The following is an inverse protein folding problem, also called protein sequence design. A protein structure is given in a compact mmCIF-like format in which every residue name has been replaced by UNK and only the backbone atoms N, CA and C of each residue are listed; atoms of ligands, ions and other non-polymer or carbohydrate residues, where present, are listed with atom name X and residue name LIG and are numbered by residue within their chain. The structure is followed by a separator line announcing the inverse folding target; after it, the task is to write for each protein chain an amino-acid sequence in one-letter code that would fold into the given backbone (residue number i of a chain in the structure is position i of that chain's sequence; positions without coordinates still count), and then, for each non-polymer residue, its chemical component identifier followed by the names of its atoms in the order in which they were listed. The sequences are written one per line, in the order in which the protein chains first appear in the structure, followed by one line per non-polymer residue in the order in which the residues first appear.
data_IF_832433640684
#
_entry.id   IF_832433640684
#
_cell.length_a   1.000
_cell.length_b   1.000
_cell.length_c   1.000
_cell.angle_alpha   90.00
_cell.angle_beta   90.00
_cell.angle_gamma   90.00
#
_symmetry.space_group_name_H-M   'P 1'
#
loop_
_entity.id
_entity.type
_entity.pdbx_description
1 polymer ?
#
# COMPACT_ATOMS: atom_id res chain seq x y z
N UNK A 1 0.61 0.76 29.40
CA UNK A 1 1.87 1.07 29.49
C UNK A 1 2.46 0.03 28.28
N UNK A 2 2.95 0.31 27.28
CA UNK A 2 3.40 -0.39 26.07
C UNK A 2 4.85 -0.12 25.22
N UNK A 3 5.26 -1.40 25.22
CA UNK A 3 6.76 -1.53 24.42
C UNK A 3 6.88 -1.19 23.48
N UNK A 4 7.80 -0.36 22.56
CA UNK A 4 7.90 -0.49 21.67
C UNK A 4 9.32 -1.59 21.54
N UNK A 5 9.28 -2.40 20.45
CA UNK A 5 10.22 -3.35 20.29
C UNK A 5 11.11 -3.40 19.21
N UNK A 6 12.34 -2.49 19.07
CA UNK A 6 13.03 -2.22 17.97
C UNK A 6 13.99 -2.94 17.67
N UNK A 7 14.38 -3.11 16.26
CA UNK A 7 15.21 -4.08 15.27
C UNK A 7 16.22 -3.61 16.10
N UNK A 8 17.54 -4.14 16.05
CA UNK A 8 18.90 -3.55 16.07
C UNK A 8 19.14 -2.54 15.53
N UNK A 9 18.78 -1.95 14.40
CA UNK A 9 19.10 -1.23 13.61
C UNK A 9 18.19 0.01 14.01
N UNK A 10 17.14 0.12 14.35
CA UNK A 10 16.18 1.05 15.07
C UNK A 10 16.99 1.52 16.37
N UNK A 11 17.09 0.16 17.40
CA UNK A 11 17.83 0.30 18.91
C UNK A 11 19.04 1.48 18.71
N UNK A 12 19.96 1.18 17.81
CA UNK A 12 21.39 2.34 17.58
C UNK A 12 20.76 3.43 17.15
N UNK A 13 19.86 3.65 16.32
CA UNK A 13 19.24 5.07 16.02
C UNK A 13 18.52 5.55 16.82
N UNK A 14 18.12 5.14 18.34
CA UNK A 14 17.19 5.57 18.82
C UNK A 14 18.19 5.35 20.27
N UNK A 15 19.44 5.29 20.23
CA UNK A 15 20.25 5.41 21.44
C UNK A 15 19.85 4.56 22.37
N UNK A 16 19.17 3.61 22.21
CA UNK A 16 18.21 2.63 23.66
C UNK A 16 19.58 1.84 24.01
N UNK A 17 20.06 2.00 25.56
CA UNK A 17 21.23 1.14 26.13
C UNK A 17 21.06 -0.25 25.70
N UNK A 18 22.42 -0.70 25.69
CA UNK A 18 22.51 -1.82 25.65
C UNK A 18 22.26 -3.14 26.88
N UNK A 19 20.98 -3.67 26.71
CA UNK A 19 20.81 -4.69 27.72
C UNK A 19 21.66 -5.82 28.38
N UNK A 20 21.99 -5.82 29.15
CA UNK A 20 23.29 -6.94 29.89
C UNK A 20 22.53 -8.07 29.33
N UNK A 21 23.71 -8.92 28.77
CA UNK A 21 23.40 -10.27 27.87
C UNK A 21 23.13 -11.59 28.99
N UNK A 22 22.67 -10.85 30.26
CA UNK A 22 22.40 -12.14 31.16
C UNK A 22 20.88 -12.34 31.70
N UNK A 23 20.13 -13.16 31.43
CA UNK A 23 18.89 -12.88 32.39
C UNK A 23 17.16 -12.99 31.37
N UNK A 24 16.24 -13.81 31.51
CA UNK A 24 15.21 -13.78 30.96
C UNK A 24 14.70 -12.17 30.94
N UNK A 25 14.42 -11.90 29.76
CA UNK A 25 13.76 -10.57 30.15
C UNK A 25 12.51 -10.59 31.29
N UNK A 26 12.42 -9.47 31.93
CA UNK A 26 10.87 -9.50 33.16
C UNK A 26 9.82 -9.94 32.34
N UNK A 27 8.82 -10.29 32.85
CA UNK A 27 8.02 -10.23 32.14
C UNK A 27 7.45 -9.34 31.93
N UNK A 28 6.64 -8.77 30.67
CA UNK A 28 6.53 -7.41 30.27
C UNK A 28 5.16 -7.06 31.47
N UNK A 29 4.61 -6.15 32.26
CA UNK A 29 3.68 -5.88 32.31
C UNK A 29 2.68 -6.21 31.79
N UNK A 30 1.00 -6.60 32.05
CA UNK A 30 0.19 -6.78 30.74
C UNK A 30 -0.33 -5.33 30.43
N UNK A 31 0.08 -5.33 29.58
CA UNK A 31 -0.63 -4.26 28.29
C UNK A 31 -2.15 -4.48 28.77
N UNK A 32 -2.05 -3.25 29.02
CA UNK A 32 -3.95 -2.66 29.22
C UNK A 32 -4.22 -2.55 27.97
N UNK A 33 -3.90 -2.05 26.76
CA UNK A 33 -4.35 -1.92 25.33
C UNK A 33 -4.81 -3.09 24.78
N UNK A 34 -5.35 -2.85 23.85
CA UNK A 34 -6.10 -4.22 23.08
C UNK A 34 -4.86 -4.35 22.22
N UNK A 35 -4.19 -4.41 21.45
CA UNK A 35 -3.37 -4.36 20.51
C UNK A 35 -1.99 -5.14 20.69
N UNK A 36 -1.50 -4.90 22.08
CA UNK A 36 -0.38 -5.51 22.61
C UNK A 36 0.78 -4.59 22.14
N UNK A 37 2.32 -5.19 22.68
CA UNK A 37 3.44 -4.05 22.31
C UNK A 37 3.67 -4.04 21.05
N UNK A 38 4.38 -3.78 20.63
CA UNK A 38 4.93 -2.83 18.76
C UNK A 38 6.23 -3.49 18.61
N UNK A 39 6.02 -4.64 17.43
CA UNK A 39 7.76 -4.77 16.72
C UNK A 39 8.09 -3.55 15.41
N UNK A 40 9.28 -2.91 15.97
CA UNK A 40 9.29 -1.86 15.38
C UNK A 40 11.15 -2.02 14.07
N UNK A 41 11.01 -1.82 12.97
CA UNK A 41 12.03 -2.23 12.22
C UNK A 41 12.09 -0.82 11.19
N UNK A 42 13.09 -0.64 10.76
CA UNK A 42 13.60 0.43 9.96
C UNK A 42 13.41 -0.23 8.41
N UNK A 43 13.12 0.53 7.53
CA UNK A 43 12.75 0.20 5.95
C UNK A 43 13.22 0.70 5.47
N UNK A 44 14.74 0.71 4.74
CA UNK A 44 15.19 1.76 3.90
C UNK A 44 14.80 1.62 2.36
N UNK A 45 14.11 2.63 2.25
CA UNK A 45 13.40 3.24 1.22
C UNK A 45 14.14 4.21 0.33
N UNK A 46 13.92 4.34 -1.14
CA UNK A 46 14.33 5.32 -1.66
C UNK A 46 12.87 5.76 -2.13
N UNK A 47 12.65 7.42 -1.89
CA UNK A 47 13.66 8.60 -1.68
C UNK A 47 13.53 8.45 -0.04
N UNK A 48 11.93 7.69 0.62
CA UNK A 48 12.04 8.03 1.81
C UNK A 48 12.53 6.71 2.76
N UNK A 49 12.94 7.23 4.27
CA UNK A 49 13.04 6.09 5.06
C UNK A 49 11.96 6.06 5.92
N UNK A 50 11.61 4.74 5.77
CA UNK A 50 10.11 3.98 6.68
C UNK A 50 10.36 3.58 8.44
N UNK A 51 9.50 3.35 8.99
CA UNK A 51 9.75 2.45 10.27
C UNK A 51 8.47 1.87 9.83
N UNK A 52 8.27 0.54 9.97
CA UNK A 52 7.45 -0.65 10.42
C UNK A 52 6.89 -1.00 11.37
N UNK A 53 5.61 -0.91 11.98
CA UNK A 53 5.41 -1.37 13.22
C UNK A 53 4.74 -2.41 13.21
N UNK A 54 4.39 -3.26 13.94
CA UNK A 54 3.32 -4.47 13.77
C UNK A 54 3.18 -4.67 15.30
N UNK A 55 1.89 -5.26 15.96
CA UNK A 55 0.84 -5.41 16.71
C UNK A 55 1.43 -6.45 17.27
N UNK A 56 2.23 -6.75 18.28
CA UNK A 56 2.30 -8.31 18.73
C UNK A 56 1.15 -9.56 18.66
N UNK A 57 0.24 -8.63 19.16
CA UNK A 57 -1.12 -9.62 19.32
C UNK A 57 -1.92 -9.83 18.30
N UNK A 58 -2.06 -8.70 17.33
CA UNK A 58 -2.87 -9.04 16.01
C UNK A 58 -1.94 -8.92 14.63
N UNK A 59 -0.95 -8.47 14.83
CA UNK A 59 -0.03 -8.82 13.57
C UNK A 59 -0.20 -7.65 12.57
N UNK A 60 -1.14 -6.76 12.92
CA UNK A 60 -1.44 -5.74 12.28
C UNK A 60 -0.58 -4.61 12.13
N UNK A 61 -0.76 -4.10 10.88
CA UNK A 61 1.15 -3.32 10.73
C UNK A 61 0.91 -2.11 9.79
N UNK A 62 1.27 -0.99 10.83
CA UNK A 62 1.41 0.09 9.36
C UNK A 62 2.84 0.88 9.69
N UNK A 63 2.89 2.20 8.67
CA UNK A 63 4.32 2.73 8.50
C UNK A 63 3.86 4.26 8.89
N UNK A 64 5.65 4.44 9.38
CA UNK A 64 5.42 5.88 10.10
C UNK A 64 6.88 6.68 9.19
N UNK A 65 7.14 7.72 9.26
CA UNK A 65 8.40 8.27 8.74
C UNK A 65 9.06 8.01 9.44
N UNK A 66 10.14 7.95 9.13
CA UNK A 66 11.62 7.71 9.92
C UNK A 66 12.04 8.84 10.88
N UNK A 67 12.29 9.96 9.62
CA UNK A 67 12.97 11.30 10.47
C UNK A 67 12.09 11.74 10.79
N UNK A 68 11.97 12.70 12.02
CA UNK A 68 13.23 12.96 12.69
C UNK A 68 13.31 11.61 13.84
N UNK A 69 14.55 11.15 13.94
CA UNK A 69 14.35 10.01 15.10
C UNK A 69 14.14 10.42 16.51
N UNK A 70 14.93 11.20 17.00
CA UNK A 70 14.56 11.19 18.49
C UNK A 70 13.12 11.26 19.12
N UNK A 71 12.27 11.91 18.13
CA UNK A 71 11.10 12.13 18.52
C UNK A 71 10.00 10.72 17.79
N UNK A 72 10.66 9.53 17.13
CA UNK A 72 9.61 8.38 17.44
C UNK A 72 9.00 7.73 18.31
N UNK A 73 9.17 8.38 19.33
CA UNK A 73 8.36 7.53 20.25
C UNK A 73 7.17 8.51 20.22
N UNK A 74 7.70 9.53 20.68
CA UNK A 74 6.29 10.69 20.78
C UNK A 74 5.42 10.80 19.45
N UNK A 75 6.04 10.54 18.42
CA UNK A 75 5.04 10.84 17.46
C UNK A 75 4.43 9.38 17.15
N UNK A 76 4.48 8.24 17.44
CA UNK A 76 3.96 7.00 17.52
C UNK A 76 2.35 6.48 17.78
N UNK A 77 2.10 7.55 18.96
CA UNK A 77 0.87 7.76 19.43
C UNK A 77 0.01 8.37 17.92
N UNK A 78 0.24 9.17 17.84
CA UNK A 78 -0.13 10.42 16.94
C UNK A 78 -0.42 9.33 15.55
N UNK A 79 0.79 9.02 14.92
CA UNK A 79 0.79 8.02 14.09
C UNK A 79 -0.60 6.45 14.04
N UNK A 80 -0.20 5.94 15.45
CA UNK A 80 -1.08 4.66 15.11
C UNK A 80 -2.95 5.04 15.22
N UNK A 81 -3.59 6.47 16.01
CA UNK A 81 -4.45 7.20 15.64
C UNK A 81 -4.70 7.31 14.94
N UNK A 82 -4.02 7.84 13.56
CA UNK A 82 -4.61 8.18 12.29
C UNK A 82 -4.46 6.85 11.62
N UNK A 83 -3.81 6.20 11.74
CA UNK A 83 -3.84 4.36 10.92
C UNK A 83 -5.07 3.35 11.73
N UNK A 84 -5.70 3.72 13.02
CA UNK A 84 -6.92 2.94 13.16
C UNK A 84 -7.85 4.22 12.85
N UNK A 85 -8.22 5.41 12.82
CA UNK A 85 -9.16 6.29 12.25
C UNK A 85 -9.28 5.93 10.73
N UNK A 86 -8.23 5.53 10.05
CA UNK A 86 -8.06 5.52 8.45
C UNK A 86 -9.06 4.06 8.49
N UNK A 87 -8.71 2.82 9.47
CA UNK A 87 -9.22 1.60 9.02
C UNK A 87 -10.82 1.74 9.85
N UNK A 88 -11.17 2.56 10.03
CA UNK A 88 -12.50 2.72 10.63
C UNK A 88 -12.70 2.42 12.10
N UNK A 89 -12.09 2.32 12.81
CA UNK A 89 -12.01 2.14 14.25
C UNK A 89 -13.11 3.58 14.71
N UNK A 90 -13.92 3.74 15.57
CA UNK A 90 -14.63 4.68 16.20
C UNK A 90 -13.88 5.51 16.70
N UNK A 91 -13.67 6.88 16.98
CA UNK A 91 -12.76 8.06 17.52
C UNK A 91 -12.57 7.76 19.33
N UNK A 92 -13.74 7.66 19.92
CA UNK A 92 -13.61 7.35 21.25
C UNK A 92 -12.86 5.73 21.66
N UNK A 93 -13.15 5.40 21.00
CA UNK A 93 -12.08 3.77 20.90
C UNK A 93 -10.97 4.11 20.28
N UNK A 94 -10.83 4.57 19.33
CA UNK A 94 -9.05 4.48 19.06
C UNK A 94 -8.68 5.83 19.94
N UNK A 95 -9.06 6.81 20.71
CA UNK A 95 -8.61 7.85 21.53
C UNK A 95 -7.80 6.65 23.45
N UNK A 96 -9.40 6.40 23.46
CA UNK A 96 -8.62 5.30 24.67
C UNK A 96 -7.66 4.25 24.36
N UNK A 97 -7.53 3.91 22.78
CA UNK A 97 -6.54 2.25 22.58
C UNK A 97 -5.20 3.43 23.10
N UNK A 98 -5.04 4.46 22.30
CA UNK A 98 -3.96 5.25 22.56
C UNK A 98 -3.11 5.92 24.23
N UNK A 99 -4.29 5.97 24.71
CA UNK A 99 -4.58 6.40 26.07
C UNK A 99 -3.92 5.47 27.24
N UNK A 100 -4.66 3.94 27.10
CA UNK A 100 -4.00 3.10 27.75
C UNK A 100 -2.93 2.33 27.19
N UNK A 101 -2.26 2.53 26.08
CA UNK A 101 -1.01 2.49 25.82
C UNK A 101 0.31 3.21 26.41
N UNK A 102 -0.47 4.42 26.43
CA UNK A 102 0.83 5.13 27.28
C UNK A 102 1.40 5.27 28.73
N UNK A 103 2.57 5.26 28.99
CA UNK A 103 3.72 5.71 28.69
C UNK A 103 4.12 4.62 26.98
N UNK A 104 4.36 4.99 26.43
CA UNK A 104 5.64 3.97 25.42
C UNK A 104 6.57 3.84 25.85
N UNK A 105 7.18 3.23 26.06
CA UNK A 105 8.72 2.51 26.18
C UNK A 105 9.26 1.59 25.31
N UNK A 106 10.87 2.16 24.85
CA UNK A 106 11.60 1.58 23.88
C UNK A 106 12.42 0.52 24.70
N UNK A 107 11.97 -0.64 23.78
CA UNK A 107 12.20 -1.88 24.19
C UNK A 107 13.47 -2.41 23.25
N UNK A 108 14.82 -3.69 23.35
CA UNK A 108 15.53 -3.99 22.84
C UNK A 108 14.79 -5.69 22.26
N UNK A 109 14.47 -6.19 21.04
CA UNK A 109 14.54 -7.58 20.72
C UNK A 109 13.02 -7.97 20.05
N UNK A 110 12.55 -8.30 18.75
CA UNK A 110 11.84 -8.80 18.11
C UNK A 110 11.23 -10.12 18.73
N UNK A 111 9.79 -10.05 19.40
CA UNK A 111 9.16 -11.41 19.48
C UNK A 111 9.55 -12.35 18.29
N UNK A 112 9.54 -13.63 18.38
CA UNK A 112 9.90 -14.72 17.10
C UNK A 112 8.50 -14.58 16.36
N UNK A 113 7.35 -14.44 17.06
CA UNK A 113 6.10 -14.72 16.23
C UNK A 113 5.82 -13.64 15.47
N UNK A 114 6.28 -12.41 15.86
CA UNK A 114 6.43 -10.60 15.20
C UNK A 114 6.91 -11.00 14.24
N UNK A 115 8.43 -11.78 13.83
CA UNK A 115 9.58 -11.40 13.08
C UNK A 115 9.42 -11.94 11.63
N UNK A 116 8.63 -12.81 11.46
CA UNK A 116 7.66 -13.19 10.23
C UNK A 116 6.95 -12.38 9.67
N UNK A 117 5.63 -12.06 10.31
CA UNK A 117 4.97 -10.67 9.89
C UNK A 117 5.76 -9.47 9.44
N UNK A 118 6.75 -8.89 9.75
CA UNK A 118 8.06 -8.23 9.90
C UNK A 118 8.39 -8.35 8.82
N UNK A 119 8.73 -9.12 8.51
CA UNK A 119 9.73 -9.86 7.39
C UNK A 119 9.41 -9.14 5.98
N UNK A 120 7.50 -10.40 6.39
CA UNK A 120 6.86 -10.03 4.61
C UNK A 120 5.91 -8.31 4.62
N UNK A 121 5.78 -7.73 5.30
CA UNK A 121 5.79 -6.30 5.50
C UNK A 121 6.38 -5.55 5.23
N UNK A 122 7.83 -5.69 5.42
CA UNK A 122 9.18 -4.80 4.78
C UNK A 122 9.46 -5.48 3.79
N UNK A 123 9.13 -5.84 3.16
CA UNK A 123 8.93 -6.25 1.42
C UNK A 123 8.01 -6.28 0.78
N UNK A 124 6.52 -6.20 1.19
CA UNK A 124 5.63 -5.19 0.51
C UNK A 124 5.88 -3.42 0.63
N UNK A 125 6.39 -2.94 1.57
CA UNK A 125 6.77 -1.46 2.16
C UNK A 125 7.99 -1.08 0.86
N UNK A 126 9.09 -2.27 1.04
CA UNK A 126 10.02 -1.60 -0.01
C UNK A 126 9.51 -1.59 -1.37
N UNK A 127 8.72 -2.41 -1.82
CA UNK A 127 8.32 -2.11 -3.23
C UNK A 127 7.00 -0.85 -3.55
N UNK A 128 6.47 -1.16 -2.47
CA UNK A 128 5.24 0.11 -2.49
C UNK A 128 5.84 1.58 -2.59
N UNK A 129 6.93 1.74 -1.82
CA UNK A 129 7.45 2.81 -1.53
C UNK A 129 8.38 3.18 -2.96
N UNK A 130 8.98 1.71 -3.66
CA UNK A 130 9.49 1.83 -4.58
C UNK A 130 8.91 2.51 -6.06
N UNK A 131 7.87 1.58 -6.06
CA UNK A 131 6.67 1.99 -7.00
C UNK A 131 6.64 3.76 -6.75
N UNK A 132 6.60 4.29 -6.28
CA UNK A 132 6.78 5.35 -5.81
C UNK A 132 5.03 6.01 -4.88
N UNK A 133 4.49 5.16 -3.90
CA UNK A 133 3.01 5.13 -3.39
C UNK A 133 3.72 5.79 -1.88
N UNK A 134 2.69 7.37 -1.99
CA UNK A 134 2.68 7.64 -0.84
C UNK A 134 2.42 7.17 0.40
N UNK A 135 3.21 7.65 1.68
CA UNK A 135 3.07 6.81 2.73
C UNK A 135 1.23 6.47 3.27
N UNK A 136 0.55 7.47 3.08
CA UNK A 136 -1.03 7.15 3.18
C UNK A 136 -1.58 5.86 2.52
N UNK A 137 -1.09 6.06 1.04
CA UNK A 137 -1.27 4.52 0.11
C UNK A 137 -0.44 3.44 0.58
N UNK A 138 0.44 3.27 1.17
CA UNK A 138 1.31 2.03 1.93
C UNK A 138 0.13 1.94 2.81
N UNK A 139 0.14 2.45 3.69
CA UNK A 139 -0.97 2.28 5.29
C UNK A 139 -2.20 1.60 4.28
N UNK A 140 -2.87 1.91 4.00
CA UNK A 140 -4.11 1.68 3.58
C UNK A 140 -3.86 0.18 2.58
N UNK A 141 -2.87 0.17 1.95
CA UNK A 141 -2.00 -1.20 1.12
C UNK A 141 -2.04 -2.36 2.12
N UNK A 142 -1.33 -1.90 3.42
CA UNK A 142 -0.87 -2.78 4.26
C UNK A 142 -2.17 -3.43 5.48
N UNK A 143 -3.48 -2.07 5.54
CA UNK A 143 -4.45 -2.61 5.76
C UNK A 143 -4.90 -3.81 5.47
N UNK A 144 -5.16 -4.17 3.91
CA UNK A 144 -5.93 -5.10 3.30
C UNK A 144 -5.04 -6.42 3.04
N UNK A 145 -4.33 -6.42 3.76
CA UNK A 145 -3.13 -7.49 3.98
C UNK A 145 -3.73 -8.93 4.54
N UNK A 146 -3.31 -9.45 3.55
CA UNK A 146 -4.03 -11.08 3.95
C UNK A 146 -3.15 -11.64 4.21
N UNK A 147 -3.23 -12.49 5.89
CA UNK A 147 -2.22 -13.13 6.39
C UNK A 147 -2.87 -14.90 6.43
N UNK A 148 -1.81 -15.53 5.36
CA UNK A 148 -2.06 -16.73 5.40
C UNK A 148 -1.53 -17.92 6.29
N UNK A 149 -0.78 -17.46 6.79
CA UNK A 149 -0.51 -18.59 7.96
C UNK A 149 0.12 -17.82 9.29
N UNK A 150 -0.06 -18.13 10.61
CA UNK A 150 -0.85 -19.55 10.56
C UNK A 150 -2.15 -19.48 10.77
N UNK A 151 -2.96 -18.32 10.79
CA UNK A 151 -4.16 -18.32 10.85
C UNK A 151 -4.52 -17.35 9.84
N UNK A 152 -5.44 -17.77 8.45
CA UNK A 152 -5.96 -16.81 7.49
C UNK A 152 -6.38 -16.34 7.81
N UNK A 153 -6.64 -14.59 7.70
CA UNK A 153 -7.47 -13.80 7.90
C UNK A 153 -6.39 -12.41 7.43
N UNK A 154 -7.58 -11.28 7.51
CA UNK A 154 -6.75 -10.00 7.66
C UNK A 154 -6.93 -9.68 9.02
N UNK A 155 -5.23 -9.16 9.49
CA UNK A 155 -5.27 -8.39 10.64
C UNK A 155 -5.66 -7.41 11.46
N UNK A 156 -6.59 -6.68 10.28
CA UNK A 156 -7.36 -5.09 10.16
C UNK A 156 -8.90 -5.85 10.68
N UNK A 157 -9.33 -6.83 10.30
CA UNK A 157 -10.21 -7.39 11.15
C UNK A 157 -10.28 -7.58 12.93
N UNK A 158 -9.34 -7.88 12.76
CA UNK A 158 -8.86 -8.28 14.78
C UNK A 158 -8.93 -7.09 14.95
N UNK A 159 -8.67 -5.96 14.54
CA UNK A 159 -8.33 -5.00 15.58
C UNK A 159 -9.82 -4.07 15.36
N UNK A 160 -10.30 -4.08 14.47
CA UNK A 160 -11.91 -3.83 14.19
C UNK A 160 -12.66 -4.28 15.30
N UNK A 161 -12.82 -5.87 15.33
CA UNK A 161 -13.13 -6.75 16.71
C UNK A 161 -13.19 -6.18 18.40
N UNK A 162 -11.19 -5.89 18.01
CA UNK A 162 -11.13 -5.60 19.29
C UNK A 162 -11.71 -4.16 19.73
N UNK A 163 -11.71 -3.48 18.98
CA UNK A 163 -11.86 -1.61 19.26
C UNK A 163 -13.27 -1.35 18.44
N UNK A 164 -14.16 -2.52 18.48
CA UNK A 164 -15.56 -1.70 17.82
C UNK A 164 -15.73 -1.30 16.91
N UNK A 165 -14.91 -1.66 15.73
CA UNK A 165 -15.42 -1.20 14.26
C UNK A 165 -16.18 -2.18 13.87
N UNK A 166 -16.65 -1.97 12.29
CA UNK A 166 -17.05 -3.14 11.92
C UNK A 166 -16.28 -3.71 10.78
N UNK A 167 -15.96 -5.09 11.37
CA UNK A 167 -14.70 -5.92 10.34
C UNK A 167 -15.34 -6.58 9.08
N UNK A 168 -16.98 -6.99 8.63
CA UNK A 168 -17.37 -6.88 7.81
C UNK A 168 -16.90 -5.63 6.25
N UNK A 169 -16.47 -4.77 6.61
CA UNK A 169 -15.97 -3.72 5.69
C UNK A 169 -14.38 -3.82 5.32
N UNK A 170 -13.68 -4.98 5.72
CA UNK A 170 -12.44 -5.21 5.15
C UNK A 170 -12.91 -6.47 4.09
N UNK A 171 -14.17 -7.63 4.71
CA UNK A 171 -14.67 -8.43 3.39
C UNK A 171 -15.38 -7.78 2.26
N UNK A 172 -16.19 -6.94 2.76
CA UNK A 172 -16.76 -6.05 1.83
C UNK A 172 -16.14 -5.09 0.91
N UNK A 173 -14.73 -5.18 1.07
CA UNK A 173 -14.00 -3.86 0.56
C UNK A 173 -13.51 -5.20 -0.61
N UNK A 174 -12.88 -6.21 -0.09
CA UNK A 174 -12.51 -7.33 -0.54
C UNK A 174 -13.50 -7.98 -2.15
N UNK A 175 -14.68 -8.09 -1.57
CA UNK A 175 -16.06 -8.59 -2.54
C UNK A 175 -16.10 -7.50 -3.70
N UNK A 176 -15.99 -6.32 -3.52
CA UNK A 176 -16.23 -4.72 -4.19
C UNK A 176 -15.03 -4.62 -5.12
N UNK A 177 -13.61 -5.41 -4.87
CA UNK A 177 -12.74 -5.38 -5.70
C UNK A 177 -12.99 -6.44 -6.70
N UNK A 178 -13.24 -7.68 -6.48
CA UNK A 178 -13.25 -8.59 -7.34
C UNK A 178 -14.91 -8.55 -8.33
N UNK A 179 -15.69 -8.08 -7.59
CA UNK A 179 -16.76 -7.62 -8.71
C UNK A 179 -16.39 -6.28 -9.74
N UNK A 180 -15.59 -5.22 -9.12
CA UNK A 180 -15.29 -4.54 -10.07
C UNK A 180 -14.58 -4.58 -11.27
N UNK A 181 -13.34 -5.67 -10.81
CA UNK A 181 -12.54 -6.33 -11.39
C UNK A 181 -13.63 -7.18 -12.95
N UNK A 182 -14.01 -7.59 -12.56
CA UNK A 182 -15.53 -8.30 -13.56
C UNK A 182 -15.96 -7.35 -14.28
N UNK A 183 -16.62 -6.32 -13.91
CA UNK A 183 -17.08 -5.03 -14.69
C UNK A 183 -15.99 -4.92 -15.56
N UNK A 184 -14.94 -4.21 -15.16
CA UNK A 184 -13.51 -3.55 -15.85
C UNK A 184 -13.48 -4.70 -17.22
N UNK A 185 -12.99 -6.17 -16.77
CA UNK A 185 -12.54 -7.04 -17.85
C UNK A 185 -14.02 -7.02 -18.45
N UNK A 186 -15.40 -7.32 -18.12
CA UNK A 186 -16.53 -7.40 -19.61
C UNK A 186 -16.24 -6.04 -19.95
N UNK A 187 -15.88 -4.74 -19.78
CA UNK A 187 -16.10 -3.78 -20.18
C UNK A 187 -14.78 -3.55 -21.46
N UNK A 188 -13.51 -4.09 -20.62
CA UNK A 188 -12.46 -4.34 -21.90
C UNK A 188 -12.49 -5.18 -23.14
N UNK A 189 -13.61 -6.31 -22.75
CA UNK A 189 -13.61 -7.15 -23.90
C UNK A 189 -14.85 -7.03 -24.70
N UNK A 190 -15.26 -6.47 -24.30
CA UNK A 190 -16.53 -5.54 -25.64
C UNK A 190 -16.20 -4.21 -26.59
N UNK A 191 -14.65 -4.19 -26.24
CA UNK A 191 -13.77 -3.27 -27.05
C UNK A 191 -13.21 -4.04 -28.14
N UNK A 192 -13.35 -5.37 -28.20
CA UNK A 192 -11.93 -6.17 -28.91
C UNK A 192 -12.41 -5.98 -30.49
N UNK A 193 -11.33 -5.54 -31.08
CA UNK A 193 -11.63 -5.63 -32.73
C UNK A 193 -11.38 -4.33 -32.87
N UNK A 194 -11.99 -3.21 -31.96
CA UNK A 194 -11.67 -2.01 -32.56
C UNK A 194 -10.12 -1.10 -32.63
N UNK A 195 -10.22 -0.13 -33.58
CA UNK A 195 -9.14 0.77 -33.43
C UNK A 195 -9.02 2.39 -32.51
N UNK A 196 -10.22 2.06 -31.85
CA UNK A 196 -10.11 2.37 -30.40
C UNK A 196 -10.38 1.98 -29.31
N UNK A 197 -9.97 2.08 -28.03
CA UNK A 197 -10.04 1.14 -27.11
C UNK A 197 -10.33 2.49 -25.75
N UNK A 198 -11.04 2.91 -25.37
CA UNK A 198 -11.51 3.39 -23.85
C UNK A 198 -11.30 2.65 -22.77
N UNK A 199 -10.40 3.26 -21.62
CA UNK A 199 -10.25 2.83 -20.56
C UNK A 199 -10.40 3.51 -19.72
N UNK A 200 -11.51 3.56 -18.89
CA UNK A 200 -12.21 4.18 -18.03
C UNK A 200 -11.26 3.81 -16.43
N UNK A 201 -10.84 5.36 -16.00
CA UNK A 201 -9.66 4.67 -14.75
C UNK A 201 -10.57 4.37 -13.58
N UNK A 202 -11.45 5.19 -13.44
CA UNK A 202 -12.70 4.57 -12.43
C UNK A 202 -13.16 3.22 -12.29
N UNK A 203 -13.22 2.53 -13.56
CA UNK A 203 -13.64 1.69 -13.35
C UNK A 203 -12.18 0.69 -13.51
N UNK A 204 -10.80 0.71 -13.92
CA UNK A 204 -9.74 -0.01 -13.47
C UNK A 204 -9.69 -0.04 -12.47
N UNK A 205 -9.00 1.27 -12.02
CA UNK A 205 -8.60 1.54 -10.26
C UNK A 205 -9.73 2.30 -9.85
N UNK A 206 -10.55 1.59 -9.04
CA UNK A 206 -12.04 2.18 -7.71
C UNK A 206 -11.45 2.76 -7.16
N UNK A 207 -11.70 4.19 -6.46
CA UNK A 207 -11.56 4.88 -5.19
C UNK A 207 -10.41 5.42 -5.15
N UNK A 208 -9.63 5.71 -6.60
CA UNK A 208 -8.40 6.36 -7.04
C UNK A 208 -8.48 8.09 -7.02
N UNK A 209 -8.42 8.79 -6.39
CA UNK A 209 -8.59 10.14 -6.97
C UNK A 209 -7.19 10.50 -7.25
N UNK A 210 -6.35 9.81 -6.75
CA UNK A 210 -5.13 10.03 -7.04
C UNK A 210 -3.95 8.93 -8.05
N UNK A 211 -3.46 9.22 -8.73
CA UNK A 211 -2.71 8.29 -9.50
C UNK A 211 -1.12 8.33 -9.24
N UNK A 212 -0.54 7.48 -8.34
CA UNK A 212 0.81 7.76 -7.56
C UNK A 212 1.78 6.64 -7.94
N UNK A 213 1.38 6.02 -8.15
CA UNK A 213 2.45 4.50 -8.29
C UNK A 213 2.53 4.06 -10.02
N UNK A 214 4.00 3.52 -10.19
CA UNK A 214 4.41 3.06 -11.75
C UNK A 214 3.75 1.72 -12.14
N UNK A 215 3.02 0.98 -11.17
CA UNK A 215 2.28 -0.08 -11.37
C UNK A 215 0.70 -0.34 -11.66
N UNK A 216 0.23 1.18 -10.77
CA UNK A 216 -1.06 1.47 -11.47
C UNK A 216 -1.06 1.95 -13.06
N UNK A 217 -0.45 2.23 -13.96
CA UNK A 217 -0.12 2.25 -15.54
C UNK A 217 -0.36 0.95 -16.18
N UNK A 218 0.53 -0.48 -15.22
CA UNK A 218 0.47 -1.69 -15.86
C UNK A 218 -0.97 -1.87 -15.54
N UNK A 219 -1.53 -1.68 -14.52
CA UNK A 219 -2.93 -2.37 -13.94
C UNK A 219 -4.25 -1.73 -15.09
N UNK A 220 -3.92 -0.35 -15.35
CA UNK A 220 -4.78 -0.15 -16.92
C UNK A 220 -4.54 -0.60 -17.98
N UNK A 221 -3.53 -1.07 -18.22
CA UNK A 221 -2.85 -1.12 -19.24
C UNK A 221 -3.46 -2.76 -19.31
N UNK A 222 -3.44 -4.02 -18.47
CA UNK A 222 -4.20 -5.30 -17.97
C UNK A 222 -5.12 -5.23 -18.71
N UNK A 223 -5.99 -3.95 -18.32
CA UNK A 223 -7.56 -3.39 -18.95
C UNK A 223 -7.66 -3.43 -20.70
N UNK A 224 -6.78 -3.76 -21.18
CA UNK A 224 -6.89 -4.15 -22.63
C UNK A 224 -7.62 -5.24 -23.31
N UNK A 225 -8.70 -5.91 -24.07
CA UNK A 225 -8.92 -6.46 -25.00
C UNK A 225 -8.19 -8.02 -25.04
N UNK A 226 -8.62 -9.05 -24.71
CA UNK A 226 -7.84 -9.93 -25.12
C UNK A 226 -8.37 -10.70 -25.78
N UNK A 227 -7.66 -10.86 -26.87
CA UNK A 227 -7.85 -11.96 -28.16
C UNK A 227 -7.35 -13.15 -27.85
N UNK A 228 -8.49 -14.54 -27.38
CA UNK A 228 -8.03 -15.68 -26.98
C UNK A 228 -7.33 -16.63 -28.46
N UNK A 229 -7.72 -15.90 -29.61
CA UNK A 229 -7.49 -16.43 -30.99
C UNK A 229 -5.86 -15.86 -31.44
N UNK A 230 -5.26 -15.52 -30.83
CA UNK A 230 -3.94 -14.73 -31.61
C UNK A 230 -2.74 -15.29 -30.60
N UNK A 231 -2.49 -16.85 -31.16
CA UNK A 231 -1.39 -17.67 -30.61
C UNK A 231 -0.17 -16.84 -31.15
N UNK A 232 0.69 -15.81 -30.27
CA UNK A 232 2.11 -15.82 -30.90
C UNK A 232 3.46 -16.37 -30.09
N UNK A 233 4.60 -16.12 -30.16
CA UNK A 233 5.57 -17.23 -29.07
C UNK A 233 5.22 -16.02 -28.01
N UNK A 234 6.45 -17.11 -26.66
CA UNK A 234 6.05 -16.75 -25.34
C UNK A 234 6.50 -15.23 -25.37
N UNK A 235 5.85 -14.31 -24.82
CA UNK A 235 6.89 -12.99 -24.40
C UNK A 235 7.62 -13.23 -23.33
N UNK A 236 8.69 -12.54 -23.44
CA UNK A 236 9.66 -12.70 -22.09
C UNK A 236 9.43 -12.28 -20.82
N UNK A 237 8.83 -11.80 -21.00
CA UNK A 237 8.12 -11.03 -19.68
C UNK A 237 6.58 -11.32 -18.89
N UNK A 238 6.41 -12.49 -19.45
CA UNK A 238 5.26 -13.33 -18.35
C UNK A 238 3.73 -12.54 -18.93
N UNK A 239 3.60 -11.56 -19.60
CA UNK A 239 2.55 -10.91 -19.96
C UNK A 239 1.47 -11.48 -20.49
N UNK A 240 0.15 -11.76 -20.52
CA UNK A 240 -0.73 -12.78 -20.84
C UNK A 240 -0.86 -12.56 -22.66
N UNK A 241 -1.08 -13.53 -23.15
CA UNK A 241 -0.98 -13.73 -24.99
C UNK A 241 -2.39 -13.04 -25.15
N UNK A 242 -2.44 -12.98 -26.59
CA UNK A 242 -3.73 -12.29 -26.91
C UNK A 242 -4.09 -10.83 -26.71
N UNK A 243 -3.42 -10.28 -26.23
CA UNK A 243 -3.73 -8.34 -25.84
C UNK A 243 -4.01 -7.46 -27.54
N UNK A 244 -5.22 -7.74 -27.53
CA UNK A 244 -5.48 -6.56 -29.09
C UNK A 244 -5.36 -5.49 -28.66
N UNK A 245 -3.99 -5.23 -29.44
CA UNK A 245 -3.71 -3.49 -29.11
C UNK A 245 -4.47 -2.72 -29.70
N UNK A 246 -4.86 -1.84 -30.22
CA UNK A 246 -5.47 -0.68 -30.26
C UNK A 246 -4.38 0.34 -31.25
N UNK A 247 -4.98 1.19 -31.83
CA UNK A 247 -4.84 2.12 -32.98
C UNK A 247 -4.62 3.79 -32.03
N UNK A 248 -5.54 3.53 -31.21
CA UNK A 248 -5.99 4.74 -30.02
C UNK A 248 -5.97 4.60 -29.35
N UNK A 249 -5.47 4.98 -27.87
CA UNK A 249 -6.39 4.23 -26.53
C UNK A 249 -6.64 5.78 -25.89
N UNK A 250 -7.97 5.54 -25.31
CA UNK A 250 -8.39 6.54 -24.45
C UNK A 250 -8.03 6.06 -23.41
N UNK A 251 -7.77 7.35 -22.15
CA UNK A 251 -7.61 6.84 -20.86
C UNK A 251 -8.29 8.03 -20.28
N UNK A 252 -9.74 7.59 -19.50
CA UNK A 252 -10.48 8.13 -19.38
C UNK A 252 -10.22 8.90 -17.73
N UNK A 253 -9.94 9.64 -17.32
CA UNK A 253 -9.50 10.19 -15.82
C UNK A 253 -10.55 11.07 -15.08
N UNK A 254 -12.28 10.45 -15.66
CA UNK A 254 -13.22 10.81 -15.22
C UNK A 254 -13.18 10.53 -13.20
N UNK A 255 -12.91 11.45 -12.71
CA UNK A 255 -13.00 11.86 -11.02
C UNK A 255 -11.53 10.83 -10.51
N UNK A 256 -10.24 11.36 -11.22
CA UNK A 256 -9.15 11.28 -10.83
C UNK A 256 -8.42 12.90 -10.43
N UNK A 257 -8.39 13.45 -9.45
CA UNK A 257 -7.87 15.02 -8.99
C UNK A 257 -6.83 15.06 -9.19
N UNK A 258 -5.27 13.93 -9.44
CA UNK A 258 -4.50 13.96 -9.61
C UNK A 258 -3.66 13.16 -10.11
N UNK A 259 -2.17 13.21 -10.66
CA UNK A 259 -0.98 12.00 -10.79
C UNK A 259 0.05 12.49 -10.71
N UNK A 260 0.97 11.34 -10.27
CA UNK A 260 2.24 11.85 -10.16
C UNK A 260 3.15 11.44 -11.37
N UNK A 261 4.26 12.36 -11.51
CA UNK A 261 5.23 12.37 -12.80
C UNK A 261 5.20 10.43 -12.83
N UNK A 262 5.50 9.58 -12.00
CA UNK A 262 6.15 8.06 -12.10
C UNK A 262 4.83 7.55 -12.41
N UNK A 263 3.89 7.84 -11.81
CA UNK A 263 2.64 7.16 -12.76
C UNK A 263 2.47 8.23 -14.35
N UNK A 264 2.58 8.88 -14.59
CA UNK A 264 2.43 9.42 -16.46
C UNK A 264 4.16 8.62 -17.16
N UNK A 265 5.34 8.81 -16.45
CA UNK A 265 5.98 8.20 -16.80
C UNK A 265 5.83 6.93 -17.25
N UNK A 266 5.40 5.94 -16.20
CA UNK A 266 4.95 4.57 -16.55
C UNK A 266 4.44 4.28 -17.40
N UNK A 267 3.38 4.80 -17.62
CA UNK A 267 2.14 5.06 -18.58
C UNK A 267 2.38 5.36 -20.13
N UNK A 268 2.93 6.37 -20.06
CA UNK A 268 3.76 6.37 -21.33
C UNK A 268 5.17 5.38 -22.25
N UNK A 269 5.83 5.09 -21.01
CA UNK A 269 6.48 4.16 -21.55
C UNK A 269 6.17 2.80 -21.54
N UNK A 270 5.38 2.29 -21.28
CA UNK A 270 4.41 1.03 -21.62
C UNK A 270 3.62 1.08 -22.44
N UNK A 271 2.83 2.19 -22.91
CA UNK A 271 1.92 2.47 -24.15
C UNK A 271 2.77 2.57 -25.09
N UNK A 272 4.12 3.10 -24.80
CA UNK A 272 4.71 3.00 -26.20
C UNK A 272 5.59 1.60 -26.25
N UNK A 273 5.68 0.76 -25.19
CA UNK A 273 6.32 -0.52 -25.10
C UNK A 273 5.02 -1.37 -26.03
N UNK A 274 3.91 -1.31 -25.88
CA UNK A 274 2.98 -1.89 -27.01
C UNK A 274 2.52 -1.57 -27.97
N UNK A 275 3.28 -0.45 -28.41
CA UNK A 275 3.27 -0.12 -30.12
C UNK A 275 1.57 0.72 -30.21
N UNK A 276 1.02 1.28 -29.23
CA UNK A 276 -0.19 1.98 -29.56
C UNK A 276 0.39 3.58 -30.21
N UNK A 277 -0.44 4.06 -31.07
CA UNK A 277 -0.11 5.25 -32.05
C UNK A 277 -0.37 6.63 -31.39
N UNK A 278 -0.95 6.35 -30.81
CA UNK A 278 -1.65 7.66 -30.17
C UNK A 278 -2.73 7.35 -29.34
N UNK A 279 -2.30 7.92 -27.83
CA UNK A 279 -2.77 7.67 -26.41
C UNK A 279 -3.19 9.23 -26.14
N UNK A 280 -4.88 9.30 -26.15
CA UNK A 280 -5.77 10.83 -25.35
C UNK A 280 -6.14 10.38 -23.84
N UNK A 281 -5.85 11.46 -23.54
CA UNK A 281 -6.34 11.78 -22.14
C UNK A 281 -7.36 12.53 -21.82
N UNK A 282 -9.09 11.78 -21.48
CA UNK A 282 -10.25 12.08 -21.75
C UNK A 282 -10.31 12.52 -20.32
N UNK A 283 -11.30 13.50 -20.10
CA UNK A 283 -12.09 14.20 -18.86
C UNK A 283 -10.51 13.99 -17.77
N UNK A 284 -8.95 14.62 -18.38
CA UNK A 284 -8.11 15.12 -17.29
C UNK A 284 -8.62 16.20 -16.48
N UNK A 285 -8.27 16.15 -15.21
CA UNK A 285 -8.12 18.07 -14.70
C UNK A 285 -6.78 18.30 -14.56
N UNK A 286 -6.46 19.19 -14.64
CA UNK A 286 -5.16 20.12 -14.55
C UNK A 286 -4.28 19.72 -14.39
N UNK A 287 -4.40 19.04 -12.84
CA UNK A 287 -3.37 18.02 -11.69
C UNK A 287 -2.84 16.89 -12.75
N UNK A 288 -3.56 16.33 -13.55
CA UNK A 288 -3.24 15.28 -14.33
C UNK A 288 -2.48 15.38 -15.39
N UNK A 289 -3.15 16.52 -16.30
CA UNK A 289 -1.94 17.05 -17.76
C UNK A 289 -0.97 17.78 -17.06
N UNK A 290 -0.97 18.20 -15.96
CA UNK A 290 0.56 18.67 -15.66
C UNK A 290 1.60 17.82 -15.18
N UNK A 291 0.98 16.16 -14.74
CA UNK A 291 1.87 15.56 -14.59
C UNK A 291 2.52 15.01 -16.12
N UNK A 292 1.57 14.93 -16.93
CA UNK A 292 2.22 14.42 -18.00
C UNK A 292 2.95 15.31 -18.93
N UNK A 293 2.90 16.63 -18.92
CA UNK A 293 3.56 17.85 -19.36
C UNK A 293 5.09 17.44 -19.07
N UNK A 294 4.98 17.34 -16.96
CA UNK A 294 6.42 17.61 -17.24
C UNK A 294 6.97 16.42 -17.30
N UNK A 295 6.77 15.16 -17.17
CA UNK A 295 7.51 13.92 -18.21
C UNK A 295 7.86 13.88 -19.58
N UNK A 296 7.10 14.53 -20.45
CA UNK A 296 7.28 15.03 -21.97
C UNK A 296 8.37 16.58 -21.48
N UNK A 297 8.39 17.43 -20.81
CA UNK A 297 9.83 18.23 -20.57
C UNK A 297 10.88 17.86 -20.59
N UNK A 298 10.76 16.69 -19.96
CA UNK A 298 11.75 15.91 -19.32
C UNK A 298 12.52 15.24 -20.09
N UNK A 299 12.01 14.59 -21.17
CA UNK A 299 12.21 13.67 -22.32
C UNK A 299 13.20 14.66 -23.17
N UNK A 300 12.93 15.65 -23.84
CA UNK A 300 13.02 16.80 -24.53
C UNK A 300 14.60 17.35 -24.29
N UNK A 301 14.96 17.18 -23.22
CA UNK A 301 16.09 17.31 -22.87
C UNK A 301 17.31 16.50 -22.56
#
# INVERSE_FOLDING_TARGET
MTTLRLNPALAKACHVPDAPRTGTAPPAPPCGNALGDWALALVHTRPQKLVIAVSSRTHWAFCLPYAPMPTLQSRFGPALLQALLSLGVPPDRARAEIDHSEPWILGRGIDRSTVGHLTQYRHSVTWAAGEGLSLGAINARLADHLVLRPREGYPAEEVLRLLGGNPALVAQRQNDKSDQWRKAYDHAQAQIGREEVHIPVALALPDQPRLEAAHQASILLMRLPHDDGVSGPPSRTGNPRGRWIPRTLVIDFADVDSASPTFARALLDEVATLGVRSLHLANAEPGVLEAFERVSRDTSR
#
